data_IF_071687168132
#
_entry.id   IF_071687168132
#
_cell.length_a   1.000
_cell.length_b   1.000
_cell.length_c   1.000
_cell.angle_alpha   90.00
_cell.angle_beta   90.00
_cell.angle_gamma   90.00
#
_symmetry.space_group_name_H-M   'P 1'
#
loop_
_entity.id
_entity.type
_entity.pdbx_description
1 polymer ?
#
# COMPACT_ATOMS: atom_id res chain seq x y z
N UNK A 1 30.84 21.81 -2.04
CA UNK A 1 30.34 20.50 -0.88
C UNK A 1 30.87 19.35 -1.46
N UNK A 2 31.61 18.67 -0.86
CA UNK A 2 33.08 17.52 -0.79
C UNK A 2 31.83 16.39 -1.48
N UNK A 3 32.02 15.89 -2.73
CA UNK A 3 31.82 14.25 -3.15
C UNK A 3 31.58 13.82 -2.14
N UNK A 4 30.62 12.67 -2.50
CA UNK A 4 30.16 11.34 -1.90
C UNK A 4 31.57 10.67 -1.32
N UNK A 5 32.15 10.92 -0.07
CA UNK A 5 32.61 10.35 0.63
C UNK A 5 32.18 8.92 0.70
N UNK A 6 32.19 7.96 -0.19
CA UNK A 6 32.18 6.50 0.31
C UNK A 6 32.83 6.30 1.45
N UNK A 7 32.04 6.83 2.75
CA UNK A 7 33.09 6.77 4.11
C UNK A 7 33.49 5.14 4.38
N UNK A 8 34.76 4.73 4.33
CA UNK A 8 35.22 3.43 4.31
C UNK A 8 34.75 3.17 5.67
N UNK A 9 33.37 2.45 5.23
CA UNK A 9 32.68 1.24 6.15
C UNK A 9 33.54 0.23 6.60
N UNK A 10 33.47 0.39 7.94
CA UNK A 10 34.24 -0.80 8.52
C UNK A 10 33.40 -2.41 8.06
N UNK A 11 34.30 -3.21 7.25
CA UNK A 11 33.60 -4.44 6.74
C UNK A 11 33.00 -4.92 7.43
N UNK A 12 32.86 -5.29 9.02
CA UNK A 12 32.33 -6.14 9.52
C UNK A 12 30.83 -5.91 10.54
N UNK A 13 30.38 -4.62 9.91
CA UNK A 13 29.22 -4.05 10.65
C UNK A 13 28.01 -4.48 9.31
N UNK A 14 27.18 -5.20 10.29
CA UNK A 14 25.43 -5.22 9.97
C UNK A 14 25.20 -4.10 8.98
N UNK A 15 24.63 -4.24 7.72
CA UNK A 15 23.60 -3.14 7.19
C UNK A 15 22.60 -3.59 7.09
N UNK A 16 22.14 -3.03 7.81
CA UNK A 16 20.40 -2.56 8.46
C UNK A 16 20.37 -1.76 6.53
N UNK A 17 18.87 -2.81 5.68
CA UNK A 17 18.67 -2.28 4.78
C UNK A 17 16.82 -1.77 4.31
N UNK A 18 17.05 -0.67 3.96
CA UNK A 18 15.74 -0.32 3.43
C UNK A 18 15.34 -0.44 2.37
N UNK A 19 15.52 -0.12 1.21
CA UNK A 19 15.23 -0.23 -0.55
C UNK A 19 16.55 -0.33 -0.88
N UNK A 20 15.84 -0.88 -2.60
CA UNK A 20 16.88 -1.23 -3.32
C UNK A 20 16.48 0.37 -4.33
N UNK A 21 17.48 0.56 -4.81
CA UNK A 21 17.22 1.54 -6.28
C UNK A 21 18.16 1.44 -7.23
N UNK A 22 17.76 2.32 -8.50
CA UNK A 22 18.76 2.13 -9.12
C UNK A 22 19.98 3.17 -9.04
N UNK A 23 20.85 3.09 -9.70
CA UNK A 23 22.08 4.01 -9.11
C UNK A 23 21.59 5.62 -9.19
N UNK A 24 21.76 6.53 -8.37
CA UNK A 24 21.27 7.60 -8.84
C UNK A 24 22.21 8.49 -9.52
N UNK A 25 21.79 9.37 -10.60
CA UNK A 25 22.41 10.45 -11.77
C UNK A 25 23.34 11.53 -10.58
N UNK A 26 21.96 11.93 -9.65
CA UNK A 26 22.78 12.85 -8.83
C UNK A 26 22.72 12.21 -7.31
N UNK A 27 23.71 12.58 -6.73
CA UNK A 27 23.60 12.43 -5.18
C UNK A 27 22.89 12.76 -4.27
N UNK A 28 22.03 11.44 -3.98
CA UNK A 28 20.73 11.70 -3.10
C UNK A 28 20.80 11.80 -1.80
N UNK A 29 19.83 12.40 -1.01
CA UNK A 29 20.04 13.85 -0.42
C UNK A 29 19.67 12.32 1.00
N UNK A 30 20.17 12.04 1.82
CA UNK A 30 19.87 10.73 2.25
C UNK A 30 19.26 11.37 3.65
N UNK A 31 17.88 10.98 4.15
CA UNK A 31 16.94 11.36 5.14
C UNK A 31 18.09 10.50 6.70
N UNK A 32 17.60 11.16 8.20
CA UNK A 32 18.12 10.43 8.99
C UNK A 32 17.33 8.99 9.28
N UNK A 33 17.80 8.14 9.75
CA UNK A 33 17.67 6.57 9.38
C UNK A 33 17.20 6.19 11.04
N UNK A 34 17.07 5.51 11.50
CA UNK A 34 16.57 4.98 12.87
C UNK A 34 17.11 5.46 14.08
N UNK A 35 18.31 4.99 13.90
CA UNK A 35 19.51 5.70 15.01
C UNK A 35 20.81 6.44 14.27
N UNK A 36 20.85 6.51 13.25
CA UNK A 36 22.40 7.45 12.76
C UNK A 36 21.80 7.62 10.90
N UNK A 37 23.56 8.01 10.63
CA UNK A 37 23.16 8.58 9.42
C UNK A 37 23.04 6.82 8.33
N UNK A 38 22.41 7.79 7.13
CA UNK A 38 22.06 6.63 6.14
C UNK A 38 23.48 6.49 5.15
N UNK A 39 23.79 5.51 4.72
CA UNK A 39 24.71 4.97 3.56
C UNK A 39 23.93 4.65 1.87
N UNK A 40 24.61 4.93 1.40
CA UNK A 40 24.36 4.10 -0.04
C UNK A 40 25.44 3.25 -0.17
N UNK A 41 25.03 1.85 -0.91
CA UNK A 41 26.23 0.83 -1.07
C UNK A 41 25.27 0.80 -2.46
N UNK A 42 26.32 0.64 -3.75
CA UNK A 42 26.23 0.33 -5.26
C UNK A 42 27.13 -0.48 -5.94
N UNK A 43 26.71 -0.67 -6.97
CA UNK A 43 27.76 -1.63 -7.81
C UNK A 43 27.80 -0.51 -9.59
N UNK A 44 27.43 0.74 -9.01
CA UNK A 44 27.65 1.99 -10.33
C UNK A 44 25.61 1.55 -11.15
N UNK A 45 25.09 0.69 -10.87
CA UNK A 45 24.01 0.20 -12.03
C UNK A 45 22.59 0.24 -11.06
N UNK A 46 23.07 -0.40 -9.78
CA UNK A 46 21.60 -1.09 -8.77
C UNK A 46 22.47 -0.68 -6.69
N UNK A 47 21.78 -0.32 -6.34
CA UNK A 47 22.40 -0.13 -4.72
C UNK A 47 21.17 -0.30 -4.04
N UNK A 48 21.27 -0.07 -2.41
CA UNK A 48 21.07 0.03 -1.49
C UNK A 48 21.14 1.03 -0.54
N UNK A 49 20.37 1.91 0.02
CA UNK A 49 19.99 2.76 0.87
C UNK A 49 20.14 1.91 2.24
N UNK A 50 21.34 2.55 3.13
CA UNK A 50 21.32 1.26 4.55
C UNK A 50 21.89 2.13 5.48
N UNK A 51 21.42 1.52 6.60
CA UNK A 51 22.16 2.00 8.14
C UNK A 51 22.88 1.22 8.44
N UNK A 52 24.76 1.13 8.76
CA UNK A 52 25.49 0.32 9.18
C UNK A 52 25.36 0.61 10.64
N UNK A 53 25.54 -0.73 11.00
CA UNK A 53 25.57 -0.72 12.55
C UNK A 53 24.25 -0.87 13.51
N UNK A 54 23.34 -0.35 12.99
CA UNK A 54 21.73 -0.78 13.42
C UNK A 54 21.79 -2.07 14.23
N UNK A 55 21.42 -1.86 15.83
CA UNK A 55 21.18 -2.99 16.47
C UNK A 55 19.92 -3.25 16.25
N UNK A 56 19.26 -3.87 15.85
CA UNK A 56 18.40 -4.19 15.92
C UNK A 56 17.68 -5.14 17.09
N UNK A 57 18.35 -5.98 17.84
CA UNK A 57 18.04 -6.91 18.50
C UNK A 57 17.98 -5.95 20.34
N UNK A 58 18.65 -5.25 20.05
CA UNK A 58 18.36 -4.22 21.50
C UNK A 58 16.87 -3.14 21.34
N UNK A 59 16.59 -2.70 19.94
CA UNK A 59 15.47 -2.41 19.70
C UNK A 59 14.51 -2.83 19.95
N UNK A 60 14.52 -4.48 20.26
CA UNK A 60 13.34 -5.37 20.23
C UNK A 60 13.05 -5.43 21.52
N UNK A 61 14.06 -4.89 22.60
CA UNK A 61 14.38 -5.27 23.94
C UNK A 61 12.65 -4.12 24.64
N UNK A 62 12.52 -3.29 23.73
CA UNK A 62 12.11 -2.11 24.31
C UNK A 62 10.58 -1.66 23.53
N UNK A 63 9.20 -2.07 23.85
CA UNK A 63 8.06 -2.10 22.77
C UNK A 63 8.23 -0.07 22.01
N UNK A 64 8.55 0.47 22.25
CA UNK A 64 8.46 2.15 22.46
C UNK A 64 9.66 2.40 21.61
N UNK A 65 10.04 2.07 21.73
CA UNK A 65 11.91 2.15 20.48
C UNK A 65 11.63 0.78 19.63
N UNK A 66 10.58 -0.15 19.47
CA UNK A 66 10.64 -1.02 18.65
C UNK A 66 9.63 -0.13 17.51
N UNK A 67 8.48 0.38 18.11
CA UNK A 67 7.73 1.18 17.58
C UNK A 67 7.98 2.39 16.87
N UNK A 68 8.89 3.43 17.23
CA UNK A 68 9.58 4.12 16.63
C UNK A 68 10.50 3.54 15.71
N UNK A 69 10.97 2.54 15.90
CA UNK A 69 12.13 2.32 14.92
C UNK A 69 11.05 1.56 13.10
N UNK A 70 10.36 1.46 13.25
CA UNK A 70 9.49 1.10 12.04
C UNK A 70 8.54 2.26 11.95
N UNK A 71 8.00 3.25 12.77
CA UNK A 71 8.37 4.65 11.99
C UNK A 71 9.00 5.14 11.56
N UNK A 72 9.96 5.62 11.88
CA UNK A 72 11.07 5.87 11.26
C UNK A 72 11.69 5.02 9.61
N UNK A 73 11.49 3.52 9.89
CA UNK A 73 12.10 2.88 8.75
C UNK A 73 10.75 3.48 7.89
N UNK A 74 9.83 3.62 7.89
CA UNK A 74 8.89 3.65 6.93
C UNK A 74 8.79 5.23 6.37
N UNK A 75 9.09 5.91 7.16
CA UNK A 75 9.60 7.45 6.95
C UNK A 75 10.50 7.56 5.64
N UNK A 76 11.77 6.73 6.30
CA UNK A 76 13.13 6.44 5.19
C UNK A 76 12.41 6.12 3.98
N UNK A 77 11.60 5.65 3.99
CA UNK A 77 11.14 4.61 2.51
C UNK A 77 10.15 6.17 2.10
N UNK A 78 9.35 6.36 2.62
CA UNK A 78 8.42 7.82 2.43
C UNK A 78 9.50 8.97 1.72
N UNK A 79 10.09 8.51 2.14
CA UNK A 79 11.44 10.26 1.98
C UNK A 79 11.88 9.78 0.46
N UNK A 80 12.70 8.28 0.49
CA UNK A 80 13.12 8.10 -0.38
C UNK A 80 12.64 7.79 -2.05
N UNK A 81 11.26 7.57 -1.58
CA UNK A 81 10.23 7.45 -2.94
C UNK A 81 9.79 8.54 -3.71
N UNK A 82 9.85 9.80 -2.78
CA UNK A 82 9.37 11.06 -3.10
C UNK A 82 10.53 11.63 -4.48
N UNK A 83 11.93 10.69 -4.64
CA UNK A 83 12.94 11.54 -4.89
C UNK A 83 13.10 10.08 -6.09
N UNK A 84 12.79 8.82 -6.10
CA UNK A 84 13.51 7.77 -6.77
C UNK A 84 12.47 6.54 -7.19
N UNK A 85 12.16 5.83 -7.88
CA UNK A 85 11.79 4.45 -8.34
C UNK A 85 12.74 3.49 -6.97
N UNK A 86 11.84 3.04 -6.40
CA UNK A 86 12.09 2.27 -5.19
C UNK A 86 11.70 0.93 -5.10
N UNK A 87 12.54 -0.19 -4.79
CA UNK A 87 12.17 -1.68 -3.91
C UNK A 87 12.06 -1.71 -2.50
N UNK A 88 11.05 -1.35 -1.81
CA UNK A 88 11.19 -1.33 -0.71
C UNK A 88 11.47 -2.55 0.18
N UNK A 89 11.98 -2.96 1.32
CA UNK A 89 12.34 -3.65 1.93
C UNK A 89 11.52 -4.26 3.56
N UNK A 90 11.59 -5.42 4.06
CA UNK A 90 10.67 -5.01 4.86
C UNK A 90 11.32 -4.84 6.02
N UNK A 91 10.95 -4.05 7.28
CA UNK A 91 11.18 -3.91 8.51
C UNK A 91 11.85 -4.79 8.94
N UNK A 92 13.43 -4.92 9.35
CA UNK A 92 14.28 -5.92 9.67
C UNK A 92 15.62 -6.48 8.86
N UNK A 93 14.67 -6.25 7.47
CA UNK A 93 15.86 -6.51 6.35
C UNK A 93 16.96 -6.21 6.73
N UNK A 94 18.16 -6.93 7.01
CA UNK A 94 19.78 -6.79 7.19
C UNK A 94 20.71 -7.91 6.45
N UNK A 95 21.63 -7.59 6.00
CA UNK A 95 23.05 -7.98 5.91
C UNK A 95 24.02 -8.54 7.01
N UNK A 96 24.84 -8.59 7.07
CA UNK A 96 25.60 -9.27 7.63
C UNK A 96 26.78 -8.57 7.23
N UNK A 97 27.14 -8.48 6.44
CA UNK A 97 28.10 -7.32 6.01
C UNK A 97 28.24 -6.49 4.20
N UNK A 98 29.11 -5.66 4.04
CA UNK A 98 29.07 -4.88 2.91
C UNK A 98 28.99 -6.05 1.66
N UNK A 99 30.11 -6.89 1.59
CA UNK A 99 30.32 -7.82 0.62
C UNK A 99 28.73 -8.64 0.10
N UNK A 100 28.39 -8.92 1.03
CA UNK A 100 27.07 -9.81 1.00
C UNK A 100 25.69 -9.31 0.70
N UNK A 101 25.70 -8.13 0.94
CA UNK A 101 24.86 -7.23 0.20
C UNK A 101 25.18 -6.73 -0.99
N UNK A 102 26.44 -6.10 -1.38
CA UNK A 102 26.39 -6.72 -3.22
C UNK A 102 26.62 -7.69 -3.64
N UNK A 103 27.53 -9.26 -3.28
CA UNK A 103 27.36 -10.35 -3.71
C UNK A 103 25.52 -10.40 -3.99
N UNK A 104 24.71 -10.37 -3.22
CA UNK A 104 22.90 -10.65 -3.66
C UNK A 104 22.44 -9.11 -4.38
N UNK A 105 23.36 -8.28 -5.02
CA UNK A 105 22.07 -7.77 -5.49
C UNK A 105 22.85 -7.96 -6.75
N UNK A 106 23.90 -8.49 -7.21
CA UNK A 106 24.70 -8.96 -8.28
C UNK A 106 24.14 -10.03 -8.82
N UNK A 107 23.35 -10.84 -7.88
CA UNK A 107 22.92 -12.11 -8.57
C UNK A 107 21.14 -11.89 -8.64
N UNK A 108 20.81 -10.70 -8.42
CA UNK A 108 19.59 -10.26 -8.15
C UNK A 108 19.01 -9.47 -9.44
N UNK A 109 20.26 -8.79 -9.93
CA UNK A 109 20.40 -7.56 -10.23
C UNK A 109 19.63 -7.14 -11.59
N UNK A 110 19.20 -8.57 -12.49
CA UNK A 110 18.12 -8.51 -13.59
C UNK A 110 17.10 -8.05 -13.06
N UNK A 111 16.54 -9.25 -12.18
CA UNK A 111 14.93 -8.84 -11.33
C UNK A 111 14.38 -8.25 -10.84
N UNK A 112 15.98 -6.99 -10.11
CA UNK A 112 15.61 -5.85 -9.18
C UNK A 112 15.61 -5.10 -10.29
N UNK A 113 16.15 -4.83 -11.66
CA UNK A 113 15.87 -3.79 -12.75
C UNK A 113 14.52 -3.99 -13.21
N UNK A 114 14.19 -5.31 -13.83
CA UNK A 114 13.22 -5.39 -14.22
C UNK A 114 11.57 -5.29 -13.45
N UNK A 115 11.79 -5.02 -12.18
CA UNK A 115 10.83 -4.31 -11.34
C UNK A 115 10.76 -2.97 -11.20
N UNK A 116 12.08 -2.52 -11.02
CA UNK A 116 12.34 -1.10 -11.02
C UNK A 116 11.81 -0.12 -11.96
N UNK A 117 12.19 -0.66 -13.65
CA UNK A 117 11.64 -0.32 -14.93
C UNK A 117 10.07 -0.37 -14.57
N UNK A 118 9.70 -1.50 -13.95
CA UNK A 118 8.01 -2.00 -14.14
C UNK A 118 7.38 -0.53 -13.57
N UNK A 119 7.84 -0.68 -12.31
CA UNK A 119 7.35 0.70 -11.11
C UNK A 119 7.55 1.79 -11.91
N UNK A 120 8.70 2.69 -12.76
CA UNK A 120 9.18 3.59 -12.88
C UNK A 120 7.94 4.54 -14.07
N UNK A 121 7.61 5.82 -13.05
CA UNK A 121 6.55 6.57 -13.38
C UNK A 121 5.23 5.73 -13.00
N UNK A 122 5.32 4.77 -11.89
CA UNK A 122 3.41 4.98 -11.80
C UNK A 122 3.60 4.91 -10.18
N UNK A 123 2.27 4.96 -9.70
CA UNK A 123 2.45 5.25 -8.49
C UNK A 123 0.62 4.40 -8.43
N UNK A 124 0.76 3.69 -7.06
CA UNK A 124 0.05 2.77 -6.75
C UNK A 124 -1.32 3.56 -5.73
N UNK A 125 -2.29 3.63 -6.08
CA UNK A 125 -3.51 4.02 -5.80
C UNK A 125 -4.11 2.92 -4.94
N UNK A 126 -4.63 2.94 -3.67
CA UNK A 126 -5.88 2.13 -3.42
C UNK A 126 -7.20 2.49 -3.45
N UNK A 127 -8.27 2.28 -3.96
CA UNK A 127 -9.54 2.30 -4.31
C UNK A 127 -9.98 1.54 -2.90
N UNK A 128 -10.94 2.43 -1.84
CA UNK A 128 -12.01 1.75 -0.73
C UNK A 128 -13.63 1.83 -1.63
N UNK A 129 -14.06 0.53 -1.63
CA UNK A 129 -15.32 0.30 -1.88
C UNK A 129 -15.65 0.15 -0.72
N UNK A 130 -16.73 1.20 0.04
CA UNK A 130 -17.74 0.35 0.58
C UNK A 130 -19.58 0.98 0.63
N UNK A 131 -20.21 -0.69 0.05
CA UNK A 131 -21.22 -0.72 0.13
C UNK A 131 -22.01 0.37 1.03
N UNK A 132 -22.83 1.13 0.68
CA UNK A 132 -23.90 2.33 1.08
C UNK A 132 -24.78 1.42 2.44
N UNK A 133 -24.85 1.91 3.55
CA UNK A 133 -25.80 0.78 4.02
C UNK A 133 -27.13 0.77 3.72
N UNK A 134 -27.34 0.00 3.61
CA UNK A 134 -28.84 -0.63 2.89
C UNK A 134 -29.82 -0.18 4.25
N UNK A 135 -30.41 1.31 4.25
CA UNK A 135 -31.38 1.39 5.03
C UNK A 135 -32.84 1.14 5.09
N UNK A 136 -33.28 -0.43 6.07
CA UNK A 136 -34.30 -0.76 6.31
C UNK A 136 -35.31 0.37 5.93
N UNK A 137 -35.94 0.42 4.70
CA UNK A 137 -37.24 1.50 4.86
C UNK A 137 -37.64 1.35 6.18
N UNK A 138 -37.77 2.27 6.55
CA UNK A 138 -38.71 2.71 7.92
C UNK A 138 -39.91 1.92 7.50
N UNK A 139 -40.28 0.49 8.58
CA UNK A 139 -41.66 0.04 8.42
C UNK A 139 -42.45 1.08 8.71
N UNK A 140 -43.72 0.89 7.75
CA UNK A 140 -44.51 2.06 7.79
C UNK A 140 -44.85 2.38 9.11
N UNK A 141 -44.50 3.64 9.62
CA UNK A 141 -44.72 3.93 10.88
C UNK A 141 -45.69 3.80 11.45
N UNK A 142 -46.29 2.86 12.19
CA UNK A 142 -47.38 2.73 12.83
C UNK A 142 -48.42 3.83 12.59
N UNK A 143 -49.35 4.35 11.50
CA UNK A 143 -50.03 5.44 11.71
C UNK A 143 -50.75 5.00 13.11
N UNK A 144 -51.13 6.22 14.13
CA UNK A 144 -51.26 5.84 15.44
C UNK A 144 -52.93 5.27 15.41
N UNK A 145 -53.72 5.56 14.60
CA UNK A 145 -54.91 5.51 13.93
C UNK A 145 -55.38 4.07 13.31
N UNK A 146 -54.69 3.26 12.62
CA UNK A 146 -54.42 2.58 12.10
C UNK A 146 -54.06 1.03 13.03
N UNK A 147 -55.07 -0.17 12.65
CA UNK A 147 -55.42 -1.40 13.97
C UNK A 147 -53.99 -1.90 13.29
N UNK A 148 -52.67 -2.71 14.32
CA UNK A 148 -52.14 -2.87 13.85
C UNK A 148 -52.06 -4.51 12.99
N UNK A 149 -51.39 -4.65 11.77
CA UNK A 149 -51.03 -5.67 10.61
C UNK A 149 -51.61 -6.87 11.59
N UNK A 150 -52.58 -7.98 11.70
CA UNK A 150 -52.21 -8.78 12.20
C UNK A 150 -52.67 -9.81 11.03
N UNK A 151 -52.23 -11.26 11.56
CA UNK A 151 -52.52 -12.66 10.75
C UNK A 151 -51.46 -12.72 9.42
N UNK A 152 -52.41 -12.86 8.27
CA UNK A 152 -51.96 -12.72 6.91
C UNK A 152 -51.24 -11.66 6.43
N UNK A 153 -52.12 -10.39 6.40
CA UNK A 153 -51.18 -8.59 6.16
C UNK A 153 -50.22 -8.73 6.38
N UNK A 154 -49.44 -9.48 7.85
CA UNK A 154 -48.74 -8.46 8.99
C UNK A 154 -47.16 -9.84 7.61
N UNK A 155 -47.72 -11.22 7.60
CA UNK A 155 -46.83 -11.89 6.70
C UNK A 155 -46.64 -11.19 5.31
N UNK A 156 -47.20 -10.73 4.83
CA UNK A 156 -47.73 -10.78 3.01
C UNK A 156 -46.08 -9.13 3.64
N UNK A 157 -46.39 -8.47 4.43
CA UNK A 157 -45.85 -7.10 4.50
C UNK A 157 -44.19 -7.45 5.00
N UNK A 158 -43.72 -8.32 5.86
CA UNK A 158 -43.12 -8.94 5.99
C UNK A 158 -42.09 -9.60 4.95
N UNK A 159 -42.77 -10.46 4.30
CA UNK A 159 -42.01 -10.88 2.89
C UNK A 159 -41.99 -9.91 1.81
N UNK A 160 -42.76 -8.96 1.98
CA UNK A 160 -42.18 -7.99 0.71
C UNK A 160 -41.17 -7.04 1.41
N UNK A 161 -40.89 -7.49 2.42
CA UNK A 161 -40.04 -6.48 3.40
C UNK A 161 -38.36 -7.30 3.33
N UNK A 162 -38.50 -8.05 3.21
CA UNK A 162 -37.13 -9.16 3.35
C UNK A 162 -36.73 -9.46 1.39
N UNK A 163 -37.91 -9.40 0.45
CA UNK A 163 -37.76 -9.52 -0.96
C UNK A 163 -36.99 -8.16 -1.75
N UNK A 164 -37.62 -7.07 -1.03
CA UNK A 164 -36.34 -5.46 -0.94
C UNK A 164 -35.72 -5.58 -0.45
N UNK A 165 -35.24 -6.25 0.51
CA UNK A 165 -33.76 -6.19 1.35
C UNK A 165 -32.97 -7.38 -0.13
N UNK A 166 -33.63 -8.40 -0.06
CA UNK A 166 -32.59 -9.25 -0.98
C UNK A 166 -32.43 -8.67 -2.69
N UNK A 167 -33.14 -8.42 -3.10
CA UNK A 167 -33.18 -7.56 -4.71
C UNK A 167 -32.14 -6.32 -4.34
N UNK A 168 -31.95 -5.38 -2.98
CA UNK A 168 -31.24 -3.95 -2.90
C UNK A 168 -30.30 -4.71 -2.60
N UNK A 169 -29.69 -5.92 -1.75
CA UNK A 169 -28.63 -6.94 -1.44
C UNK A 169 -27.87 -6.93 -3.14
N UNK A 170 -28.96 -7.67 -4.09
CA UNK A 170 -28.03 -8.07 -5.83
C UNK A 170 -27.92 -7.07 -5.97
N UNK A 171 -29.01 -5.97 -6.54
CA UNK A 171 -28.56 -4.61 -7.04
C UNK A 171 -27.21 -4.01 -6.59
N UNK A 172 -26.82 -4.03 -5.25
CA UNK A 172 -25.43 -3.39 -4.51
C UNK A 172 -24.04 -4.35 -5.36
N UNK A 173 -24.33 -5.72 -5.36
CA UNK A 173 -23.41 -6.78 -5.63
C UNK A 173 -23.07 -6.49 -7.13
N UNK A 174 -24.35 -6.54 -8.06
CA UNK A 174 -24.42 -6.21 -9.53
C UNK A 174 -23.11 -4.77 -9.26
N UNK A 175 -23.77 -4.09 -8.74
CA UNK A 175 -22.90 -3.13 -9.42
C UNK A 175 -21.34 -2.40 -8.89
N UNK A 176 -21.54 -3.09 -7.56
CA UNK A 176 -19.65 -3.30 -7.34
C UNK A 176 -19.18 -4.45 -8.29
N UNK A 177 -19.71 -5.24 -8.81
CA UNK A 177 -19.21 -6.33 -10.26
C UNK A 177 -19.35 -5.39 -11.39
N UNK A 178 -20.05 -4.78 -11.44
CA UNK A 178 -19.82 -3.82 -12.98
C UNK A 178 -18.73 -2.66 -12.95
N UNK A 179 -18.58 -1.98 -10.99
CA UNK A 179 -17.88 -1.07 -10.80
C UNK A 179 -16.28 -1.85 -11.33
N UNK A 180 -16.22 -3.05 -10.91
CA UNK A 180 -15.04 -4.25 -10.84
C UNK A 180 -14.67 -3.98 -12.29
N UNK A 181 -15.38 -4.19 -13.12
CA UNK A 181 -15.01 -4.80 -14.65
C UNK A 181 -14.79 -3.62 -15.49
N UNK A 182 -15.28 -2.76 -14.78
CA UNK A 182 -15.05 -1.27 -15.76
C UNK A 182 -13.25 -0.34 -15.06
N UNK A 183 -13.20 -0.75 -14.09
CA UNK A 183 -12.11 -0.47 -13.52
C UNK A 183 -10.64 -1.44 -14.23
N UNK A 184 -10.97 -2.67 -14.12
CA UNK A 184 -9.87 -3.92 -14.46
C UNK A 184 -10.11 -3.59 -16.10
N UNK A 185 -10.76 -3.33 -17.17
CA UNK A 185 -10.41 -2.62 -18.31
C UNK A 185 -9.70 -1.42 -18.81
N UNK A 186 -9.70 -0.99 -17.96
CA UNK A 186 -8.97 0.62 -18.26
C UNK A 186 -7.69 0.14 -17.17
N UNK A 187 -7.50 -0.43 -16.16
CA UNK A 187 -6.37 -0.79 -15.34
C UNK A 187 -6.28 -2.09 -14.86
N UNK A 188 -5.41 -2.76 -15.96
CA UNK A 188 -5.38 -4.17 -16.39
C UNK A 188 -4.40 -4.78 -15.46
N UNK A 189 -3.39 -3.52 -14.41
CA UNK A 189 -2.70 -4.37 -13.70
C UNK A 189 -3.51 -4.32 -11.99
N UNK A 190 -4.79 -4.33 -11.90
CA UNK A 190 -5.90 -3.81 -11.25
C UNK A 190 -5.45 -5.53 -9.76
N UNK A 191 -4.90 -5.53 -9.11
CA UNK A 191 -5.11 -6.53 -7.72
C UNK A 191 -6.02 -6.25 -6.74
N UNK A 192 -7.12 -7.02 -6.46
CA UNK A 192 -8.18 -7.01 -5.53
C UNK A 192 -7.75 -7.65 -3.98
N UNK A 193 -8.13 -7.02 -2.70
CA UNK A 193 -7.48 -7.53 -1.89
C UNK A 193 -9.10 -8.35 -1.05
N UNK A 194 -9.30 -9.53 -0.43
CA UNK A 194 -10.22 -10.07 0.28
C UNK A 194 -11.18 -8.84 1.07
N UNK A 195 -12.26 -8.78 0.89
CA UNK A 195 -12.93 -7.67 1.26
C UNK A 195 -13.18 -7.90 2.50
N UNK A 196 -12.98 -7.29 3.59
CA UNK A 196 -12.54 -7.30 5.25
C UNK A 196 -14.22 -6.16 5.72
N UNK A 197 -14.80 -6.90 6.48
CA UNK A 197 -15.78 -6.32 7.07
C UNK A 197 -16.78 -5.32 6.21
N UNK A 198 -17.31 -6.06 4.75
CA UNK A 198 -17.92 -5.63 3.52
C UNK A 198 -17.21 -4.31 2.73
N UNK A 199 -15.86 -4.06 3.47
CA UNK A 199 -15.06 -3.13 2.37
C UNK A 199 -13.92 -3.51 1.07
N UNK A 200 -14.35 -3.23 0.15
CA UNK A 200 -13.41 -3.77 -0.62
C UNK A 200 -12.41 -2.96 -0.82
N UNK A 201 -10.68 -3.58 -1.38
CA UNK A 201 -9.86 -3.00 -1.30
C UNK A 201 -9.07 -3.22 -2.87
N UNK A 202 -9.02 -2.26 -3.88
CA UNK A 202 -8.58 -2.42 -5.43
C UNK A 202 -7.36 -1.22 -5.36
N UNK A 203 -6.03 -2.83 -5.58
CA UNK A 203 -4.37 -1.95 -6.00
C UNK A 203 -4.85 -1.16 -7.44
N UNK A 204 -4.36 0.12 -7.30
CA UNK A 204 -4.01 0.06 -9.06
C UNK A 204 -2.82 0.76 -8.74
N UNK A 205 -1.98 0.08 -9.96
CA UNK A 205 -0.66 0.70 -10.57
C UNK A 205 -0.96 1.69 -11.57
N UNK A 206 -0.75 2.89 -11.54
CA UNK A 206 -1.32 4.16 -12.32
C UNK A 206 0.10 4.74 -12.75
N UNK A 207 0.38 5.11 -13.90
CA UNK A 207 1.27 6.26 -14.37
C UNK A 207 1.04 7.42 -13.67
N UNK A 208 1.77 8.00 -13.41
CA UNK A 208 1.78 9.74 -12.98
C UNK A 208 0.65 10.49 -13.30
N UNK A 209 0.61 10.32 -14.48
CA UNK A 209 0.48 11.46 -15.30
C UNK A 209 -1.36 11.31 -15.56
N UNK A 210 -1.68 9.65 -15.84
CA UNK A 210 -3.05 8.90 -15.64
C UNK A 210 -3.76 9.42 -14.08
N UNK A 211 -3.05 9.83 -13.33
CA UNK A 211 -3.37 9.97 -11.74
C UNK A 211 -4.58 10.95 -11.61
N UNK A 212 -4.24 11.99 -11.90
CA UNK A 212 -5.43 13.27 -12.09
C UNK A 212 -6.73 12.57 -12.87
N UNK A 213 -7.11 11.62 -14.06
CA UNK A 213 -7.58 11.03 -14.76
C UNK A 213 -8.47 10.16 -13.28
N UNK A 214 -7.67 9.63 -12.97
CA UNK A 214 -8.27 8.25 -12.36
C UNK A 214 -9.29 9.51 -10.88
N UNK A 215 -9.16 10.09 -10.55
CA UNK A 215 -9.32 10.91 -9.27
C UNK A 215 -10.53 11.35 -10.42
N UNK A 216 -11.00 12.01 -11.03
CA UNK A 216 -12.16 12.09 -12.03
C UNK A 216 -12.83 11.15 -12.02
N UNK A 217 -12.37 10.07 -12.39
CA UNK A 217 -12.86 8.97 -12.24
C UNK A 217 -13.96 8.39 -11.27
N UNK A 218 -13.58 8.03 -10.49
CA UNK A 218 -13.73 8.17 -8.74
C UNK A 218 -14.72 9.06 -8.65
N UNK A 219 -14.76 10.33 -8.36
CA UNK A 219 -15.71 11.14 -8.69
C UNK A 219 -17.03 11.09 -9.06
N UNK A 220 -16.91 10.44 -10.25
CA UNK A 220 -17.90 10.08 -10.89
C UNK A 220 -18.50 8.93 -10.51
N UNK A 221 -18.05 8.03 -10.08
CA UNK A 221 -18.35 6.94 -9.23
C UNK A 221 -19.10 6.79 -7.86
N UNK A 222 -19.47 7.50 -7.26
CA UNK A 222 -19.69 8.21 -5.87
C UNK A 222 -20.89 8.61 -6.27
#
# INVERSE_FOLDING_TARGET
MPPFTAALLPPDRTMYTFAFLPEPETPLALPLGIQGALAWIGDGTLGAVVEPGLDLEALQTDEHALMGAVLAHDRVIQDLFQHSVLLPLQFGTSFKHREGLLQHLEQQRSTYQDRLDYLSGKVEYTLRLEPQPLSADPAPSPNPEEPPLKGRDYFLAKKQQYQSLDQRQQQQQDQLQELRTTIGRIYPDLQAAEAKEGVERIYLLVGQRRGSHLQKQVQQWQ
#
